data_IF_934038722057
#
_entry.id   IF_934038722057
#
_cell.length_a   1.000
_cell.length_b   1.000
_cell.length_c   1.000
_cell.angle_alpha   90.00
_cell.angle_beta   90.00
_cell.angle_gamma   90.00
#
_symmetry.space_group_name_H-M   'P 1'
#
loop_
_entity.id
_entity.type
_entity.pdbx_description
1 polymer ?
#
# COMPACT_ATOMS: atom_id res chain seq x y z
N UNK A 1 -39.60 -4.98 -8.35
CA UNK A 1 -39.88 -3.40 -8.34
C UNK A 1 -38.44 -2.59 -8.21
N UNK A 2 -38.21 -2.24 -9.59
CA UNK A 2 -36.25 -2.00 -10.16
C UNK A 2 -37.08 -0.29 -9.50
N UNK A 3 -35.97 0.05 -9.07
CA UNK A 3 -35.45 1.19 -8.62
C UNK A 3 -34.25 1.95 -9.80
N UNK A 4 -34.84 3.00 -10.28
CA UNK A 4 -33.93 3.91 -11.41
C UNK A 4 -34.17 5.32 -10.56
N UNK A 5 -32.91 6.24 -10.71
CA UNK A 5 -32.72 7.47 -10.56
C UNK A 5 -31.04 7.40 -10.41
N UNK A 6 -29.87 8.72 -10.34
CA UNK A 6 -30.08 9.38 -11.55
C UNK A 6 -29.02 10.25 -11.84
N UNK A 7 -28.46 10.44 -13.45
CA UNK A 7 -27.05 11.13 -13.27
C UNK A 7 -27.47 12.37 -13.33
N UNK A 8 -26.36 12.84 -12.81
CA UNK A 8 -26.06 14.40 -13.08
C UNK A 8 -24.85 14.61 -12.11
N UNK A 9 -23.76 15.05 -12.80
CA UNK A 9 -22.77 15.92 -12.25
C UNK A 9 -21.04 15.37 -12.14
N UNK A 10 -20.44 14.81 -13.18
CA UNK A 10 -18.88 14.69 -13.02
C UNK A 10 -18.43 13.94 -12.76
N UNK A 11 -17.76 12.22 -13.39
CA UNK A 11 -16.94 11.48 -13.18
C UNK A 11 -15.44 11.84 -13.28
N UNK A 12 -14.88 10.81 -12.88
CA UNK A 12 -14.77 9.64 -12.19
C UNK A 12 -14.30 9.13 -11.33
N UNK A 13 -14.61 8.69 -10.11
CA UNK A 13 -13.93 7.56 -9.83
C UNK A 13 -14.76 6.87 -8.56
N UNK A 14 -16.05 6.13 -9.21
CA UNK A 14 -16.57 5.02 -8.11
C UNK A 14 -15.72 3.34 -9.13
N UNK A 15 -14.90 3.45 -7.78
CA UNK A 15 -14.14 2.06 -8.60
C UNK A 15 -14.85 0.67 -7.00
N UNK A 16 -15.82 0.68 -7.57
CA UNK A 16 -16.75 -0.43 -6.92
C UNK A 16 -15.86 -1.67 -7.73
N UNK A 17 -14.61 -2.22 -6.66
CA UNK A 17 -13.53 -2.76 -6.96
C UNK A 17 -14.08 -4.25 -5.96
N UNK A 18 -14.57 -5.41 -6.37
CA UNK A 18 -14.25 -6.81 -5.22
C UNK A 18 -12.78 -6.28 -5.12
N UNK A 19 -12.02 -6.95 -3.89
CA UNK A 19 -10.64 -7.13 -2.92
C UNK A 19 -9.84 -7.80 -4.38
N UNK A 20 -10.12 -9.13 -5.29
CA UNK A 20 -9.41 -9.57 -6.34
C UNK A 20 -9.65 -8.68 -7.79
N UNK A 21 -10.24 -7.69 -7.98
CA UNK A 21 -10.29 -6.61 -8.92
C UNK A 21 -8.99 -5.65 -8.51
N UNK A 22 -8.67 -5.28 -6.92
CA UNK A 22 -7.74 -4.42 -7.07
C UNK A 22 -6.16 -5.65 -7.19
N UNK A 23 -6.17 -6.35 -7.45
CA UNK A 23 -4.81 -7.05 -7.89
C UNK A 23 -4.38 -6.95 -8.91
N UNK A 24 -5.38 -6.87 -10.22
CA UNK A 24 -4.99 -6.42 -11.24
C UNK A 24 -4.74 -4.77 -11.63
N UNK A 25 -5.55 -4.32 -10.74
CA UNK A 25 -5.06 -2.51 -11.32
C UNK A 25 -3.67 -2.14 -11.59
N UNK A 26 -3.09 -1.15 -12.13
CA UNK A 26 -1.39 -0.87 -12.46
C UNK A 26 -1.12 -0.02 -10.87
N UNK A 27 -2.27 0.69 -10.30
CA UNK A 27 -1.77 1.73 -9.20
C UNK A 27 -2.03 0.81 -7.85
N UNK A 28 -1.37 1.18 -7.01
CA UNK A 28 -1.81 0.68 -6.02
C UNK A 28 -2.81 1.31 -5.19
N UNK A 29 -3.59 0.86 -4.23
CA UNK A 29 -4.87 1.33 -3.46
C UNK A 29 -4.54 2.06 -2.13
N UNK A 30 -5.08 3.26 -2.62
CA UNK A 30 -5.41 4.32 -0.99
C UNK A 30 -6.54 3.99 -0.23
N UNK A 31 -6.64 2.70 0.45
CA UNK A 31 -7.62 2.99 1.44
C UNK A 31 -7.99 4.30 1.82
N UNK A 32 -9.23 4.88 1.94
CA UNK A 32 -9.98 5.85 2.27
C UNK A 32 -11.00 5.38 3.55
N UNK A 33 -10.42 5.66 4.64
CA UNK A 33 -11.12 4.91 5.69
C UNK A 33 -11.14 6.19 7.03
N UNK A 34 -12.16 6.96 6.89
CA UNK A 34 -12.17 8.12 8.21
C UNK A 34 -12.94 7.25 9.61
N UNK A 35 -13.57 5.89 9.73
CA UNK A 35 -13.90 5.08 10.65
C UNK A 35 -12.39 4.54 11.06
N UNK A 36 -11.25 4.15 10.45
CA UNK A 36 -10.20 3.47 10.78
C UNK A 36 -10.40 1.52 11.26
N UNK A 37 -11.52 1.68 10.78
CA UNK A 37 -12.02 0.25 11.26
C UNK A 37 -10.92 -0.86 9.71
N UNK A 38 -10.72 -0.13 8.62
CA UNK A 38 -9.73 -0.81 7.81
C UNK A 38 -8.61 -1.03 8.50
N UNK A 39 -8.18 0.01 8.37
CA UNK A 39 -7.00 0.21 9.25
C UNK A 39 -6.76 -0.77 10.50
N UNK A 40 -7.82 -0.70 11.13
CA UNK A 40 -7.57 -1.51 12.64
C UNK A 40 -7.65 -3.12 11.87
N UNK A 41 -8.44 -3.66 10.81
CA UNK A 41 -8.51 -5.12 10.47
C UNK A 41 -7.24 -5.44 9.81
N UNK A 42 -6.97 -4.30 8.84
CA UNK A 42 -5.37 -4.84 8.05
C UNK A 42 -3.89 -4.93 9.65
N UNK A 43 -3.90 -4.14 10.41
CA UNK A 43 -2.73 -4.65 11.63
C UNK A 43 -3.20 -5.65 12.44
N UNK A 44 -4.51 -6.22 12.44
CA UNK A 44 -4.62 -7.42 13.02
C UNK A 44 -4.73 -8.78 11.51
N UNK A 45 -4.10 -8.30 10.29
CA UNK A 45 -3.97 -9.29 9.59
C UNK A 45 -2.41 -9.57 9.43
N UNK A 46 -2.12 -9.98 8.69
CA UNK A 46 -0.78 -11.12 8.68
C UNK A 46 0.00 -9.75 7.60
N UNK A 47 -0.02 -8.62 7.86
CA UNK A 47 0.80 -7.83 7.72
C UNK A 47 1.98 -7.55 7.60
N UNK A 48 2.88 -6.27 7.10
CA UNK A 48 3.81 -5.77 7.78
C UNK A 48 3.59 -4.10 7.11
N UNK A 49 3.15 -3.80 8.49
CA UNK A 49 2.59 -2.56 8.86
C UNK A 49 3.15 -1.33 9.53
N UNK A 50 3.54 -0.04 8.64
CA UNK A 50 4.49 0.75 8.58
C UNK A 50 3.23 1.66 9.48
N UNK A 51 3.55 2.20 10.66
CA UNK A 51 2.58 3.23 11.09
C UNK A 51 3.29 4.35 10.91
N UNK A 52 3.13 5.67 10.16
CA UNK A 52 4.09 6.44 9.53
C UNK A 52 3.98 7.61 10.35
N UNK A 53 3.08 7.80 11.53
CA UNK A 53 3.11 8.96 12.34
C UNK A 53 4.27 8.23 13.41
N UNK A 54 4.71 7.19 13.34
CA UNK A 54 5.85 7.09 14.02
C UNK A 54 7.14 7.07 13.70
N UNK A 55 8.07 8.19 13.86
CA UNK A 55 9.54 8.29 13.13
C UNK A 55 10.46 6.62 13.38
N UNK A 56 9.91 6.39 14.17
CA UNK A 56 11.33 5.15 13.98
C UNK A 56 10.46 3.63 13.28
N UNK A 57 9.77 4.01 12.70
CA UNK A 57 8.76 2.84 11.87
C UNK A 57 9.23 3.75 10.29
N UNK A 58 9.00 4.91 10.19
CA UNK A 58 9.88 5.27 9.21
C UNK A 58 10.97 5.45 9.01
N UNK A 59 12.07 5.48 9.77
CA UNK A 59 13.79 5.04 9.24
C UNK A 59 13.78 4.41 8.22
N UNK A 60 14.49 5.03 6.97
CA UNK A 60 14.81 4.05 5.42
C UNK A 60 15.22 2.48 5.87
N UNK A 61 15.95 2.27 6.82
CA UNK A 61 16.38 0.66 7.43
C UNK A 61 15.22 -0.05 7.83
N UNK A 62 14.34 0.51 8.22
CA UNK A 62 12.94 -0.22 9.24
C UNK A 62 11.55 -0.34 7.09
N UNK A 63 11.75 0.32 7.07
CA UNK A 63 11.28 0.55 5.80
C UNK A 63 11.94 -0.53 4.36
N UNK A 64 12.66 -0.28 4.21
CA UNK A 64 13.69 -1.42 3.50
C UNK A 64 13.70 -2.86 3.85
N UNK A 65 13.31 -3.30 5.69
CA UNK A 65 13.21 -4.70 6.39
C UNK A 65 11.65 -4.71 6.03
N UNK A 66 10.73 -3.92 6.41
CA UNK A 66 9.78 -3.78 5.54
C UNK A 66 8.66 -4.47 4.48
N UNK A 67 9.56 -3.50 3.51
CA UNK A 67 9.51 -4.03 2.41
C UNK A 67 10.18 -5.78 1.77
N UNK A 68 11.28 -6.01 2.33
CA UNK A 68 12.07 -7.38 2.14
C UNK A 68 11.09 -8.57 2.62
N UNK A 69 10.96 -8.05 4.23
CA UNK A 69 10.12 -9.61 4.65
C UNK A 69 8.39 -8.84 4.02
N UNK A 70 8.21 -8.36 3.36
CA UNK A 70 6.65 -8.63 2.53
C UNK A 70 6.98 -9.11 1.23
N UNK A 71 7.97 -9.05 0.77
CA UNK A 71 8.14 -9.41 -0.80
C UNK A 71 8.43 -10.85 -0.40
N UNK A 72 9.59 -11.61 0.48
CA UNK A 72 9.82 -12.52 0.99
C UNK A 72 8.88 -13.55 1.08
N UNK A 73 7.79 -12.86 2.02
CA UNK A 73 6.75 -13.96 2.59
C UNK A 73 5.53 -13.84 1.83
N UNK A 74 5.53 -12.72 0.34
CA UNK A 74 4.28 -12.56 -0.40
C UNK A 74 2.85 -11.70 0.99
N UNK A 75 3.96 -10.96 1.79
CA UNK A 75 1.99 -10.24 2.51
C UNK A 75 2.42 -9.13 2.20
N UNK A 76 1.27 -8.15 2.51
CA UNK A 76 0.84 -7.14 2.27
C UNK A 76 1.21 -5.85 3.25
N UNK A 77 2.61 -5.33 2.34
CA UNK A 77 2.83 -3.94 3.05
C UNK A 77 1.91 -3.00 2.97
N UNK A 78 1.36 -2.62 4.31
CA UNK A 78 0.86 -1.37 4.86
C UNK A 78 1.40 -0.43 5.10
N UNK A 79 0.94 1.11 4.75
CA UNK A 79 1.54 1.90 5.33
C UNK A 79 0.52 2.74 5.76
N UNK A 80 0.24 3.05 7.17
CA UNK A 80 -0.78 4.21 7.49
C UNK A 80 -0.64 5.27 7.61
N UNK A 81 -1.35 6.32 6.82
CA UNK A 81 -0.94 7.38 6.88
C UNK A 81 -1.70 8.31 7.97
N UNK A 82 -2.57 7.79 8.55
CA UNK A 82 -3.60 8.15 10.03
C UNK A 82 -4.29 9.38 9.40
N UNK A 83 -4.32 10.42 10.22
CA UNK A 83 -5.34 11.33 10.10
C UNK A 83 -4.59 12.28 9.24
N UNK A 84 -2.75 12.56 8.91
CA UNK A 84 -2.23 13.22 8.07
C UNK A 84 -1.74 12.54 6.72
N UNK A 85 -1.26 13.71 5.64
CA UNK A 85 -0.55 13.44 4.36
C UNK A 85 0.75 13.44 4.52
N UNK A 86 1.33 12.11 4.94
CA UNK A 86 2.02 11.43 5.17
C UNK A 86 2.74 10.68 3.80
N UNK A 87 2.06 10.61 2.76
CA UNK A 87 2.34 10.03 2.19
C UNK A 87 3.92 10.93 1.23
N UNK A 88 4.28 11.76 1.17
CA UNK A 88 5.12 12.93 0.46
C UNK A 88 6.43 12.35 1.54
N UNK A 89 6.71 12.25 3.00
CA UNK A 89 7.60 11.40 3.84
C UNK A 89 7.79 10.17 3.20
N UNK A 90 6.93 8.98 3.29
CA UNK A 90 7.07 7.92 2.87
C UNK A 90 8.08 7.45 1.88
N UNK A 91 7.58 8.78 0.62
CA UNK A 91 8.38 8.81 -1.01
C UNK A 91 9.59 9.03 -0.53
N UNK A 92 10.32 9.88 0.27
CA UNK A 92 11.51 10.37 0.62
C UNK A 92 12.21 9.60 1.44
N UNK A 93 11.33 8.50 2.13
CA UNK A 93 11.97 7.71 3.06
C UNK A 93 12.32 6.29 1.87
N UNK A 94 11.44 6.17 1.20
CA UNK A 94 11.76 5.47 0.10
C UNK A 94 13.21 5.58 -0.96
N UNK A 95 13.09 7.13 -1.00
CA UNK A 95 14.32 7.39 -1.80
C UNK A 95 15.59 7.35 -1.07
N UNK A 96 15.52 7.66 0.51
CA UNK A 96 16.58 7.47 1.16
C UNK A 96 17.25 5.95 1.32
N UNK A 97 16.30 4.72 1.07
CA UNK A 97 16.99 3.62 1.37
C UNK A 97 17.64 3.20 0.31
N UNK A 98 17.13 3.89 -1.35
CA UNK A 98 18.18 4.07 -2.49
C UNK A 98 17.72 4.67 -3.88
N UNK A 99 18.08 5.73 -4.35
CA UNK A 99 17.54 6.62 -5.45
C UNK A 99 16.84 5.56 -6.40
N UNK A 100 15.31 6.24 -6.54
CA UNK A 100 14.71 5.56 -7.59
C UNK A 100 13.40 4.73 -6.91
N UNK A 101 13.91 4.35 -5.87
CA UNK A 101 12.88 3.23 -5.15
C UNK A 101 11.00 3.44 -4.96
N UNK A 102 10.95 4.53 -4.68
CA UNK A 102 9.41 5.53 -4.90
C UNK A 102 9.11 5.03 -6.12
N UNK A 103 9.85 5.18 -7.12
CA UNK A 103 9.10 4.99 -8.88
C UNK A 103 9.10 3.47 -8.78
N UNK A 104 9.48 2.78 -8.55
CA UNK A 104 10.52 0.93 -8.85
C UNK A 104 9.20 0.60 -8.13
N UNK A 105 9.00 0.96 -6.45
CA UNK A 105 7.88 0.56 -6.13
C UNK A 105 6.37 0.61 -6.39
N UNK A 106 6.18 2.37 -6.86
CA UNK A 106 5.09 2.38 -6.79
C UNK A 106 4.38 1.75 -8.51
N UNK A 107 5.21 2.26 -9.53
CA UNK A 107 5.36 1.42 -10.77
C UNK A 107 5.18 0.32 -11.13
N UNK A 108 5.27 -0.47 -9.60
CA UNK A 108 5.70 -2.35 -9.66
C UNK A 108 6.80 -2.62 -10.19
N UNK A 109 7.52 -2.16 -10.63
CA UNK A 109 9.07 -2.30 -11.41
C UNK A 109 9.82 -3.14 -10.65
N UNK A 110 10.28 -3.05 -9.22
CA UNK A 110 10.60 -3.43 -8.22
C UNK A 110 10.18 -5.22 -8.01
N UNK A 111 9.01 -5.36 -8.46
CA UNK A 111 8.93 -6.76 -8.84
C UNK A 111 9.45 -7.64 -10.23
N UNK A 112 9.78 -6.89 -11.17
CA UNK A 112 10.27 -6.98 -12.36
C UNK A 112 11.25 -8.34 -12.15
N UNK A 113 11.54 -9.27 -12.55
CA UNK A 113 12.62 -10.19 -11.99
C UNK A 113 13.24 -10.34 -10.44
N UNK A 114 14.85 -9.86 -10.95
CA UNK A 114 15.49 -9.53 -9.86
C UNK A 114 15.61 -8.28 -8.98
N UNK A 115 14.74 -7.37 -9.45
CA UNK A 115 15.21 -6.02 -9.18
C UNK A 115 15.18 -5.72 -7.64
N UNK A 116 14.40 -6.53 -7.04
CA UNK A 116 14.18 -6.27 -5.63
C UNK A 116 15.49 -6.61 -4.49
N UNK A 117 16.24 -7.45 -5.38
CA UNK A 117 17.83 -7.96 -4.58
C UNK A 117 18.68 -6.76 -4.77
N UNK A 118 18.56 -5.55 -5.44
CA UNK A 118 18.81 -4.14 -5.00
C UNK A 118 18.82 -3.70 -3.64
N UNK A 119 17.79 -4.34 -2.95
CA UNK A 119 17.54 -4.26 -1.79
C UNK A 119 17.91 -4.94 -0.59
N UNK A 120 18.65 -6.05 -0.98
CA UNK A 120 19.23 -7.08 -0.01
C UNK A 120 20.57 -6.38 0.08
N UNK A 121 21.52 -6.36 1.77
CA UNK A 121 22.51 -6.16 2.19
C UNK A 121 23.96 -7.68 2.54
N UNK A 122 24.65 -7.67 2.81
CA UNK A 122 25.59 -8.48 2.70
C UNK A 122 25.37 -9.02 4.36
N UNK A 123 25.06 -7.81 5.19
CA UNK A 123 24.51 -8.36 6.67
C UNK A 123 23.09 -8.55 7.24
N UNK A 124 22.37 -8.75 6.28
CA UNK A 124 21.22 -8.79 6.37
C UNK A 124 20.59 -10.63 7.00
N UNK A 125 21.56 -11.17 6.61
CA UNK A 125 21.16 -12.57 7.47
C UNK A 125 21.14 -13.39 6.51
N UNK A 126 21.01 -15.00 6.55
CA UNK A 126 20.81 -16.14 6.05
C UNK A 126 19.26 -16.34 5.01
N UNK A 127 18.63 -15.26 6.24
CA UNK A 127 17.29 -15.63 5.78
C UNK A 127 16.90 -14.40 4.34
N UNK A 128 17.58 -13.46 3.86
CA UNK A 128 17.30 -12.78 2.74
C UNK A 128 18.11 -13.29 1.53
N UNK A 129 18.92 -14.23 1.99
CA UNK A 129 19.82 -15.36 0.82
C UNK A 129 18.96 -15.06 -0.34
N UNK A 130 18.96 -14.97 -1.10
CA UNK A 130 18.85 -14.83 -3.03
C UNK A 130 17.56 -15.45 -3.13
N UNK A 131 18.13 -16.82 -2.61
CA UNK A 131 16.99 -17.95 -2.63
C UNK A 131 15.87 -18.29 -1.94
N UNK A 132 16.02 -17.32 -0.78
CA UNK A 132 14.53 -16.94 0.19
C UNK A 132 13.68 -16.85 -0.37
N UNK A 133 13.58 -15.78 -1.78
CA UNK A 133 12.82 -15.05 -2.15
C UNK A 133 11.81 -16.22 -3.03
N UNK A 134 10.65 -16.56 -3.02
CA UNK A 134 9.83 -17.37 -4.04
C UNK A 134 9.32 -16.63 -5.08
N UNK A 135 9.14 -16.78 -7.03
CA UNK A 135 8.52 -16.14 -7.66
C UNK A 135 6.75 -15.82 -7.44
N UNK A 136 6.58 -17.24 -6.68
CA UNK A 136 4.96 -17.42 -6.37
C UNK A 136 4.48 -16.37 -5.03
N UNK A 137 5.15 -16.46 -4.52
CA UNK A 137 5.16 -15.39 -3.47
C UNK A 137 5.17 -13.81 -3.84
N UNK A 138 5.96 -13.55 -4.36
CA UNK A 138 6.46 -11.84 -5.37
C UNK A 138 5.05 -11.87 -5.99
N UNK A 139 4.42 -12.85 -6.45
CA UNK A 139 3.27 -12.69 -7.47
C UNK A 139 1.72 -12.18 -6.23
N UNK A 140 2.56 -12.50 -4.73
CA UNK A 140 1.62 -12.70 -4.27
C UNK A 140 1.38 -11.21 -3.30
N UNK A 141 2.69 -10.05 -3.30
CA UNK A 141 3.18 -9.12 -2.28
C UNK A 141 1.59 -8.24 -2.88
N UNK A 142 1.44 -7.37 -2.06
CA UNK A 142 0.15 -6.31 -2.29
C UNK A 142 1.37 -5.34 -1.27
N UNK A 143 0.66 -3.79 -1.87
CA UNK A 143 0.77 -2.55 -1.09
C UNK A 143 -0.26 -1.98 -1.31
N UNK A 144 -0.67 -1.48 0.27
CA UNK A 144 -1.28 -0.44 0.68
C UNK A 144 -1.36 0.49 1.27
N UNK A 145 -2.31 1.64 1.02
CA UNK A 145 -1.56 2.96 1.54
C UNK A 145 -3.18 2.90 2.64
N UNK A 146 -3.24 3.67 3.43
CA UNK A 146 -4.38 3.57 4.14
C UNK A 146 -4.39 5.17 5.28
N UNK A 147 -5.16 6.05 4.94
CA UNK A 147 -5.46 7.02 5.45
C UNK A 147 -6.86 7.47 6.47
N UNK A 148 -7.33 8.02 7.16
CA UNK A 148 -8.21 8.78 7.94
C UNK A 148 -8.78 9.74 7.56
N UNK A 149 -7.75 10.63 6.59
CA UNK A 149 -8.44 11.48 5.72
C UNK A 149 -9.36 11.57 4.64
N UNK A 150 -10.47 11.90 5.01
CA UNK A 150 -11.94 12.05 4.30
C UNK A 150 -11.49 12.35 2.24
N UNK A 151 -10.82 13.58 2.03
CA UNK A 151 -10.53 13.55 0.98
C UNK A 151 -8.81 14.32 1.30
N UNK A 152 -8.38 12.66 0.65
CA UNK A 152 -6.34 13.16 0.48
C UNK A 152 -6.49 14.00 -0.73
N UNK A 153 -4.84 14.42 -0.68
CA UNK A 153 -4.50 15.60 -2.30
C UNK A 153 -4.70 15.08 -2.90
N UNK A 154 -4.95 16.29 -4.41
CA UNK A 154 -4.89 15.11 -5.45
C UNK A 154 -3.91 14.50 -6.30
N UNK A 155 -2.57 15.27 -5.89
CA UNK A 155 -1.46 14.12 -6.05
C UNK A 155 -1.40 12.97 -5.80
N UNK A 156 -1.88 12.58 -4.26
CA UNK A 156 -1.58 11.10 -3.79
C UNK A 156 -3.02 10.76 -4.81
N UNK A 157 -4.03 11.11 -5.19
CA UNK A 157 -5.13 10.17 -5.65
C UNK A 157 -4.25 10.36 -7.39
N UNK A 158 -3.90 11.33 -8.02
CA UNK A 158 -3.19 10.59 -9.43
C UNK A 158 -2.21 8.77 -8.88
N UNK A 159 -1.67 9.26 -8.16
CA UNK A 159 -0.41 8.14 -8.03
C UNK A 159 -1.10 7.23 -7.15
N UNK A 160 -2.16 6.72 -6.33
CA UNK A 160 -2.05 5.66 -5.71
C UNK A 160 -4.26 5.84 -6.51
N UNK A 161 -4.79 4.68 -6.03
CA UNK A 161 -5.92 3.99 -6.65
C UNK A 161 -7.24 4.55 -5.41
N UNK A 162 -7.85 5.61 -5.18
CA UNK A 162 -8.69 5.10 -4.11
C UNK A 162 -9.65 4.72 -4.19
N UNK A 163 -9.86 4.36 -2.63
CA UNK A 163 -10.92 3.01 -2.41
C UNK A 163 -11.66 3.41 -1.28
N UNK A 164 -12.79 3.72 -1.16
CA UNK A 164 -13.54 4.42 0.09
C UNK A 164 -14.42 3.17 0.66
N UNK A 165 -13.85 2.91 1.98
CA UNK A 165 -14.73 2.53 3.16
C UNK A 165 -16.23 2.68 3.18
N UNK A 166 -17.18 1.83 2.73
CA UNK A 166 -18.44 2.25 3.12
C UNK A 166 -18.46 1.25 4.42
N UNK A 167 -19.12 1.79 5.31
CA UNK A 167 -19.39 1.09 6.47
C UNK A 167 -21.00 1.10 6.12
N UNK A 168 -21.76 -0.44 6.77
CA UNK A 168 -23.33 -0.70 6.57
C UNK A 168 -23.97 0.82 7.40
N UNK A 169 -24.62 1.18 6.29
CA UNK A 169 -25.46 2.15 6.91
C UNK A 169 -26.54 1.32 7.99
N UNK A 170 -26.02 1.51 9.07
CA UNK A 170 -27.03 0.92 10.70
C UNK A 170 -28.17 0.75 10.20
N UNK A 171 -28.64 -0.61 10.31
CA UNK A 171 -30.54 -0.75 10.14
C UNK A 171 -30.49 -0.41 11.51
N UNK A 172 -31.34 0.41 12.15
CA UNK A 172 -32.21 1.19 13.13
C UNK A 172 -33.02 0.93 12.75
#
# INVERSE_FOLDING_TARGET
>A
MAGQWSETGEGPAEVLGNVSDLVATPRWPLVIDPSGQAATFLRYQDTNYVDTVNPDHLRPERIRLALLGALRYGKPLVFDLREVDLFPAVQRQLEAVQPGLAEELLSRRLLDGDRYQSLLRPNDGPEYGPTQFQEARLGQFRLFFVTKVQWPPAEQLRILLPVRVQLPRGGL
#
